data_IF_404859573040
#
_entry.id   IF_404859573040
#
_cell.length_a   1.000
_cell.length_b   1.000
_cell.length_c   1.000
_cell.angle_alpha   90.00
_cell.angle_beta   90.00
_cell.angle_gamma   90.00
#
_symmetry.space_group_name_H-M   'P 1'
#
loop_
_entity.id
_entity.type
_entity.pdbx_description
1 polymer ?
#
# COMPACT_ATOMS: atom_id res chain seq x y z
N UNK A 1 67.47 -10.99 -42.90
CA UNK A 1 66.75 -10.92 -43.64
C UNK A 1 65.29 -11.79 -43.51
N UNK A 2 64.50 -11.96 -42.63
CA UNK A 2 63.20 -10.76 -42.36
C UNK A 2 62.21 -11.73 -42.12
N UNK A 3 61.20 -11.05 -41.16
CA UNK A 3 59.99 -12.58 -40.48
C UNK A 3 59.14 -12.77 -41.50
N UNK A 4 57.97 -13.54 -41.18
CA UNK A 4 57.43 -14.20 -41.90
C UNK A 4 56.21 -13.35 -41.77
N UNK A 5 55.59 -12.91 -42.13
CA UNK A 5 54.34 -11.82 -42.37
C UNK A 5 52.79 -13.01 -42.19
N UNK A 6 52.60 -13.41 -41.15
CA UNK A 6 51.06 -13.69 -40.72
C UNK A 6 50.13 -12.78 -41.92
N UNK A 7 49.25 -12.91 -42.53
CA UNK A 7 48.22 -12.12 -42.87
C UNK A 7 47.23 -12.20 -41.56
N UNK A 8 46.61 -10.80 -41.47
CA UNK A 8 45.66 -10.61 -40.54
C UNK A 8 44.54 -11.22 -41.30
N UNK A 9 43.70 -11.86 -40.13
CA UNK A 9 41.95 -12.34 -40.83
C UNK A 9 41.57 -11.26 -40.15
N UNK A 10 40.81 -10.38 -40.82
CA UNK A 10 40.06 -9.44 -40.53
C UNK A 10 38.71 -9.89 -39.19
N UNK A 11 39.49 -9.79 -38.47
CA UNK A 11 38.17 -9.78 -37.23
C UNK A 11 36.83 -8.74 -37.38
N UNK A 12 35.84 -9.49 -37.74
CA UNK A 12 34.47 -8.16 -37.25
C UNK A 12 34.46 -9.13 -36.03
N UNK A 13 34.71 -7.80 -35.69
CA UNK A 13 34.38 -8.27 -34.28
C UNK A 13 33.02 -7.42 -34.01
N UNK A 14 31.88 -8.55 -34.14
CA UNK A 14 30.70 -8.45 -32.64
C UNK A 14 30.44 -7.51 -32.36
N UNK A 15 29.16 -6.53 -33.23
CA UNK A 15 28.40 -6.32 -32.15
C UNK A 15 27.05 -7.35 -31.30
N UNK A 16 27.59 -6.89 -30.46
CA UNK A 16 26.99 -7.67 -29.03
C UNK A 16 25.73 -6.33 -28.93
N UNK A 17 25.08 -6.38 -29.92
CA UNK A 17 23.67 -5.77 -29.38
C UNK A 17 23.06 -6.98 -28.56
N UNK A 18 22.64 -6.42 -27.24
CA UNK A 18 21.23 -7.36 -26.85
C UNK A 18 20.04 -7.02 -27.65
N UNK A 19 19.31 -8.33 -27.65
CA UNK A 19 18.17 -8.35 -28.82
C UNK A 19 17.30 -7.15 -28.30
N UNK A 20 16.71 -6.59 -29.16
CA UNK A 20 15.81 -5.51 -29.09
C UNK A 20 14.80 -5.81 -28.50
N UNK A 21 14.17 -5.29 -27.34
CA UNK A 21 13.03 -5.63 -26.54
C UNK A 21 12.23 -4.86 -26.88
N UNK A 22 11.11 -5.96 -27.81
CA UNK A 22 10.03 -5.97 -27.88
C UNK A 22 9.14 -5.11 -27.33
N UNK A 23 8.55 -3.92 -28.41
CA UNK A 23 7.62 -2.84 -28.09
C UNK A 23 6.66 -3.14 -27.43
N UNK A 24 6.25 -2.18 -26.00
CA UNK A 24 5.11 -2.62 -25.63
C UNK A 24 3.99 -1.77 -26.38
N UNK A 25 3.15 -2.43 -27.14
CA UNK A 25 1.84 -1.58 -27.41
C UNK A 25 0.37 -1.71 -26.71
N UNK A 26 0.08 -0.12 -26.37
CA UNK A 26 -1.27 -0.36 -25.86
C UNK A 26 -2.06 0.21 -26.96
N UNK A 27 -3.41 -0.17 -26.75
CA UNK A 27 -4.29 -0.56 -27.88
C UNK A 27 -5.32 0.23 -27.76
N UNK A 28 -6.11 0.80 -28.38
CA UNK A 28 -7.38 1.44 -28.13
C UNK A 28 -8.01 1.37 -29.64
N UNK A 29 -9.50 0.36 -29.08
CA UNK A 29 -10.30 -0.11 -30.09
C UNK A 29 -10.73 1.13 -31.34
N UNK A 30 -10.27 1.35 -32.70
CA UNK A 30 -10.15 2.01 -33.41
C UNK A 30 -9.36 2.90 -33.63
N UNK A 31 -7.95 2.96 -32.68
CA UNK A 31 -7.15 4.19 -32.70
C UNK A 31 -5.90 2.93 -33.14
N UNK A 32 -5.31 4.22 -33.56
CA UNK A 32 -3.62 3.82 -33.88
C UNK A 32 -2.77 4.65 -32.56
N UNK A 33 -1.65 4.25 -32.24
CA UNK A 33 -0.74 5.10 -31.05
C UNK A 33 -0.37 5.65 -32.19
N UNK A 34 -0.22 6.75 -31.51
CA UNK A 34 0.58 8.49 -32.35
C UNK A 34 1.56 8.79 -31.39
N UNK A 35 2.10 8.08 -30.44
CA UNK A 35 3.16 8.91 -29.41
C UNK A 35 3.97 7.13 -29.32
N UNK A 36 5.27 7.28 -29.33
CA UNK A 36 6.58 6.34 -28.72
C UNK A 36 7.01 7.08 -27.34
N UNK A 37 7.48 6.35 -26.74
CA UNK A 37 8.05 6.67 -25.39
C UNK A 37 9.11 5.68 -25.26
N UNK A 38 10.28 6.31 -25.36
CA UNK A 38 11.60 5.08 -25.00
C UNK A 38 12.13 5.55 -24.00
N UNK A 39 11.54 4.20 -23.13
CA UNK A 39 11.71 4.77 -21.05
C UNK A 39 12.49 3.83 -21.02
N UNK A 40 13.78 3.77 -20.69
CA UNK A 40 14.86 2.78 -19.75
C UNK A 40 15.36 2.25 -20.66
N UNK A 41 15.44 1.94 -21.64
CA UNK A 41 15.48 1.29 -22.91
C UNK A 41 14.54 0.01 -23.21
N UNK A 42 13.01 0.38 -22.84
CA UNK A 42 11.73 -0.08 -23.32
C UNK A 42 11.13 0.84 -23.79
N UNK A 43 10.45 0.36 -25.01
CA UNK A 43 9.67 1.30 -26.38
C UNK A 43 8.36 1.05 -26.18
N UNK A 44 7.41 1.89 -25.73
CA UNK A 44 6.07 2.17 -25.66
C UNK A 44 5.28 2.83 -26.43
N UNK A 45 4.44 2.43 -26.97
CA UNK A 45 3.48 2.65 -28.12
C UNK A 45 2.28 3.13 -27.52
N UNK A 46 2.02 4.37 -27.33
CA UNK A 46 0.89 4.73 -26.63
C UNK A 46 0.33 6.00 -27.79
N UNK A 47 -1.12 5.95 -27.28
CA UNK A 47 -2.18 7.48 -27.84
C UNK A 47 -1.73 8.51 -26.74
N UNK A 48 -1.27 9.86 -27.30
CA UNK A 48 -1.13 11.24 -27.05
C UNK A 48 -2.39 11.55 -26.21
N UNK A 49 -3.58 11.09 -26.34
CA UNK A 49 -4.70 11.76 -26.00
C UNK A 49 -5.00 11.30 -24.21
N UNK A 50 -4.39 9.82 -24.21
CA UNK A 50 -4.70 9.00 -23.15
C UNK A 50 -3.63 9.78 -22.11
N UNK A 51 -2.55 10.13 -22.43
CA UNK A 51 -1.31 10.44 -21.93
C UNK A 51 -2.15 12.25 -21.26
N UNK A 52 -2.29 13.03 -21.87
CA UNK A 52 -3.13 14.35 -22.00
C UNK A 52 -4.23 14.46 -20.45
N UNK A 53 -5.19 13.09 -21.24
CA UNK A 53 -6.16 13.08 -20.22
C UNK A 53 -5.94 12.78 -18.37
N UNK A 54 -5.18 11.81 -18.65
CA UNK A 54 -4.12 11.75 -17.03
C UNK A 54 -3.40 12.13 -16.49
N UNK A 55 -2.49 13.51 -16.92
CA UNK A 55 -1.28 13.89 -16.51
C UNK A 55 -1.10 15.16 -17.26
N UNK A 56 -1.43 15.99 -16.19
CA UNK A 56 -0.89 17.20 -16.80
C UNK A 56 0.32 17.80 -17.12
N UNK A 57 1.09 16.93 -17.09
CA UNK A 57 2.78 17.01 -17.79
C UNK A 57 2.84 16.75 -19.05
N UNK A 58 1.73 15.46 -19.33
CA UNK A 58 1.95 15.21 -20.97
C UNK A 58 0.57 16.38 -21.81
N UNK A 59 0.02 17.18 -21.05
CA UNK A 59 -0.96 17.81 -21.35
C UNK A 59 -0.17 19.38 -21.97
N UNK A 60 0.47 19.99 -21.29
CA UNK A 60 1.87 20.83 -21.34
C UNK A 60 2.47 21.13 -22.47
N UNK A 61 3.36 19.26 -22.04
CA UNK A 61 4.64 18.74 -22.99
C UNK A 61 4.12 18.68 -24.11
N UNK A 62 3.72 17.77 -24.68
CA UNK A 62 3.08 17.33 -25.94
C UNK A 62 3.14 18.12 -27.50
N UNK A 63 2.34 19.13 -26.80
CA UNK A 63 1.13 20.31 -27.65
C UNK A 63 2.43 22.36 -27.28
N UNK A 64 3.35 21.61 -26.61
CA UNK A 64 3.88 22.96 -26.14
C UNK A 64 4.04 23.70 -27.61
N UNK A 65 3.74 25.46 -27.64
CA UNK A 65 4.08 26.04 -29.06
C UNK A 65 5.50 26.29 -29.16
N UNK A 66 6.55 25.80 -28.31
CA UNK A 66 7.83 25.67 -28.77
C UNK A 66 8.34 24.33 -29.23
N UNK A 67 7.31 23.89 -29.67
CA UNK A 67 7.52 22.98 -30.35
C UNK A 67 7.67 22.47 -31.73
N UNK A 68 8.01 22.23 -33.01
CA UNK A 68 8.07 22.30 -34.13
C UNK A 68 6.48 22.15 -34.76
N UNK A 69 5.78 21.64 -34.34
CA UNK A 69 3.97 20.98 -34.46
C UNK A 69 4.91 20.08 -35.65
N UNK A 70 5.65 19.41 -36.33
CA UNK A 70 5.83 18.76 -37.14
C UNK A 70 5.91 17.32 -36.38
N UNK A 71 5.89 16.27 -37.41
CA UNK A 71 5.83 14.71 -37.15
C UNK A 71 7.13 14.05 -36.44
N UNK A 72 7.48 13.88 -35.14
CA UNK A 72 9.01 13.08 -34.89
C UNK A 72 8.90 11.83 -35.61
N UNK A 73 8.04 10.85 -36.19
CA UNK A 73 8.61 10.47 -37.63
C UNK A 73 7.18 10.32 -38.27
N UNK A 74 7.28 8.83 -39.39
CA UNK A 74 6.61 8.46 -40.50
C UNK A 74 5.03 8.26 -39.62
N UNK A 75 4.85 6.94 -38.42
CA UNK A 75 4.41 6.66 -37.57
C UNK A 75 4.03 7.51 -36.52
N UNK A 76 4.63 8.46 -35.96
CA UNK A 76 4.18 7.97 -34.48
C UNK A 76 4.38 10.53 -35.00
N UNK A 77 3.33 10.88 -33.92
CA UNK A 77 3.58 12.28 -34.31
C UNK A 77 4.73 12.99 -32.97
N UNK A 78 4.38 12.01 -31.71
CA UNK A 78 5.37 12.53 -31.16
C UNK A 78 6.45 11.34 -30.44
N UNK A 79 7.49 11.44 -30.50
CA UNK A 79 8.80 10.93 -29.70
C UNK A 79 9.62 11.12 -29.08
N UNK A 80 9.99 10.95 -27.46
CA UNK A 80 10.32 11.08 -26.64
C UNK A 80 11.16 9.78 -26.34
N UNK A 81 12.28 10.32 -25.74
CA UNK A 81 13.62 9.44 -24.98
C UNK A 81 13.94 9.58 -23.79
N UNK A 82 14.73 8.49 -22.44
CA UNK A 82 15.26 8.73 -21.93
C UNK A 82 16.67 9.62 -21.59
N UNK A 83 16.33 10.61 -20.94
CA UNK A 83 17.34 11.28 -20.53
C UNK A 83 17.65 11.23 -19.07
N UNK A 84 19.26 10.57 -18.96
CA UNK A 84 19.82 10.50 -17.46
C UNK A 84 20.34 12.08 -17.11
N UNK A 85 19.81 12.70 -15.60
CA UNK A 85 20.26 14.09 -15.34
C UNK A 85 21.76 13.91 -14.76
N UNK A 86 22.45 14.83 -15.49
CA UNK A 86 23.72 14.77 -14.79
C UNK A 86 24.29 14.04 -13.25
N UNK A 87 23.45 14.31 -12.58
CA UNK A 87 23.54 14.03 -11.15
C UNK A 87 23.98 12.13 -10.99
N UNK A 88 23.16 11.67 -11.97
CA UNK A 88 22.98 9.95 -12.50
C UNK A 88 21.75 9.60 -11.30
N UNK A 89 21.21 10.43 -10.60
CA UNK A 89 20.46 10.42 -9.67
C UNK A 89 18.91 10.11 -10.22
N UNK A 90 18.70 11.12 -11.46
CA UNK A 90 17.53 11.83 -11.91
C UNK A 90 17.57 11.29 -13.07
N UNK A 91 16.11 10.94 -13.66
CA UNK A 91 16.07 11.18 -14.81
C UNK A 91 14.66 11.19 -15.63
N UNK A 92 14.54 12.42 -16.89
CA UNK A 92 13.18 12.46 -17.51
C UNK A 92 12.94 12.25 -18.82
N UNK A 93 12.13 12.75 -19.51
CA UNK A 93 11.52 12.37 -21.10
C UNK A 93 11.84 13.44 -21.70
N UNK A 94 12.64 13.35 -22.70
CA UNK A 94 12.69 14.73 -23.75
C UNK A 94 12.54 14.27 -25.06
N UNK A 95 11.87 15.41 -26.02
CA UNK A 95 11.86 15.25 -27.47
C UNK A 95 13.03 14.43 -28.03
N UNK A 96 12.65 13.76 -29.07
CA UNK A 96 14.23 12.81 -29.65
C UNK A 96 15.08 14.32 -30.18
N UNK A 97 13.81 15.29 -30.64
CA UNK A 97 14.58 16.36 -31.08
C UNK A 97 15.89 17.22 -30.41
N UNK A 98 15.52 17.36 -29.23
CA UNK A 98 16.14 18.06 -28.23
C UNK A 98 16.77 17.33 -27.58
N UNK A 99 16.52 15.92 -27.41
CA UNK A 99 17.03 15.44 -26.55
C UNK A 99 18.71 14.97 -27.00
N UNK A 100 19.51 15.12 -26.09
CA UNK A 100 21.03 14.30 -26.47
C UNK A 100 20.53 12.81 -25.86
N UNK A 101 19.66 11.81 -26.54
CA UNK A 101 19.36 11.00 -25.60
C UNK A 101 21.02 10.07 -25.11
N UNK A 102 20.20 9.75 -24.17
CA UNK A 102 21.21 9.23 -23.22
C UNK A 102 22.16 7.84 -24.27
N UNK A 103 23.28 7.25 -23.90
CA UNK A 103 23.38 6.07 -24.77
C UNK A 103 23.17 5.22 -24.13
N UNK A 104 22.71 3.95 -24.97
CA UNK A 104 22.30 2.57 -24.55
C UNK A 104 23.40 2.00 -22.96
N UNK A 105 24.37 2.41 -23.29
CA UNK A 105 25.45 1.96 -22.21
C UNK A 105 25.27 3.18 -21.06
N UNK A 106 24.96 4.12 -20.78
CA UNK A 106 24.32 4.77 -19.96
C UNK A 106 22.76 4.42 -19.32
N UNK A 107 22.06 4.37 -19.90
CA UNK A 107 20.75 3.70 -19.39
C UNK A 107 21.21 2.41 -19.06
N UNK A 108 22.12 1.22 -19.50
CA UNK A 108 22.20 0.20 -18.92
C UNK A 108 22.96 -0.02 -17.42
N UNK A 109 23.51 1.14 -17.05
CA UNK A 109 24.35 1.50 -16.00
C UNK A 109 23.49 2.40 -14.73
N UNK A 110 22.60 2.88 -15.34
CA UNK A 110 21.58 3.56 -14.63
C UNK A 110 21.08 2.63 -13.46
N UNK A 111 21.35 3.42 -11.84
CA UNK A 111 21.35 1.99 -11.14
C UNK A 111 20.29 1.42 -10.43
N UNK A 112 18.86 2.41 -10.83
CA UNK A 112 17.82 1.84 -10.22
C UNK A 112 16.42 1.92 -11.63
N UNK A 113 17.49 1.37 -12.99
CA UNK A 113 16.78 0.82 -14.43
C UNK A 113 15.49 0.14 -13.90
N UNK A 114 15.41 -0.54 -13.30
CA UNK A 114 14.73 -1.75 -13.41
C UNK A 114 13.11 -1.28 -12.67
N UNK A 115 13.66 -0.63 -11.75
CA UNK A 115 12.46 -0.38 -10.67
C UNK A 115 11.71 0.70 -11.49
N UNK A 116 12.52 1.74 -11.60
CA UNK A 116 11.99 2.75 -12.67
C UNK A 116 11.23 2.72 -13.87
N UNK A 117 11.25 1.44 -14.26
CA UNK A 117 10.78 1.31 -15.65
C UNK A 117 10.05 0.35 -15.26
N UNK A 118 9.49 -0.51 -14.23
CA UNK A 118 8.70 -0.86 -13.46
C UNK A 118 7.86 -0.25 -13.27
N UNK A 119 8.00 1.30 -12.50
CA UNK A 119 6.91 1.92 -11.51
C UNK A 119 6.64 3.04 -13.33
N UNK A 120 7.05 3.77 -14.39
CA UNK A 120 6.98 4.02 -15.16
C UNK A 120 5.74 2.95 -16.44
N UNK A 121 6.01 1.39 -15.89
CA UNK A 121 5.02 0.42 -16.64
C UNK A 121 3.75 0.41 -16.09
N UNK A 122 3.72 0.44 -14.55
CA UNK A 122 2.50 0.62 -13.81
C UNK A 122 1.73 2.13 -14.31
N UNK A 123 2.39 3.30 -13.68
CA UNK A 123 1.83 4.21 -14.56
C UNK A 123 1.28 4.64 -15.62
N UNK A 124 1.49 4.03 -16.72
CA UNK A 124 0.97 3.12 -18.17
C UNK A 124 0.02 2.69 -18.10
N UNK A 125 0.24 1.51 -16.99
CA UNK A 125 -0.76 0.95 -16.95
C UNK A 125 -1.88 1.66 -16.15
N UNK A 126 -2.04 1.72 -15.50
CA UNK A 126 -2.93 2.73 -15.05
C UNK A 126 -3.61 3.75 -15.67
N UNK A 127 -2.92 4.67 -16.59
CA UNK A 127 -3.82 5.48 -17.61
C UNK A 127 -4.70 4.50 -18.58
N UNK A 128 -4.33 3.28 -18.91
CA UNK A 128 -5.04 2.56 -19.86
C UNK A 128 -6.05 1.63 -18.81
N UNK A 129 -6.12 1.60 -17.43
CA UNK A 129 -6.94 1.24 -16.57
C UNK A 129 -6.68 -0.64 -17.33
N UNK A 130 -5.01 -0.78 -17.11
CA UNK A 130 -4.55 -2.05 -17.62
C UNK A 130 -4.43 -2.68 -16.12
N UNK A 131 -4.60 -3.91 -15.82
CA UNK A 131 -3.69 -4.57 -14.57
C UNK A 131 -2.79 -4.43 -14.32
N UNK A 132 -2.21 -3.93 -13.04
CA UNK A 132 -0.44 -3.73 -12.66
C UNK A 132 -0.77 -4.60 -10.79
N UNK A 133 0.59 -4.48 -10.52
CA UNK A 133 0.60 -5.65 -9.36
C UNK A 133 1.34 -4.53 -8.44
N UNK A 134 1.20 -4.24 -7.25
CA UNK A 134 2.36 -3.78 -6.16
C UNK A 134 3.05 -4.75 -5.75
N UNK A 135 4.12 -4.82 -6.03
CA UNK A 135 4.95 -5.90 -5.17
C UNK A 135 5.26 -5.87 -2.93
N UNK A 136 5.63 -4.46 -2.96
CA UNK A 136 6.16 -3.96 -2.02
C UNK A 136 5.87 -2.70 -1.87
N UNK A 137 6.44 -2.49 -0.63
CA UNK A 137 6.34 -0.39 -0.21
C UNK A 137 7.28 -0.15 -1.48
N UNK A 138 8.67 -0.69 -1.73
CA UNK A 138 9.05 0.18 -2.67
C UNK A 138 8.93 0.32 -3.60
N UNK A 139 7.73 -0.40 -4.05
CA UNK A 139 7.11 -0.18 -5.34
C UNK A 139 5.99 0.80 -5.01
N UNK A 140 5.01 0.63 -4.09
CA UNK A 140 4.37 1.60 -4.14
C UNK A 140 4.99 2.79 -3.91
N UNK A 141 5.47 3.25 -3.37
CA UNK A 141 6.57 4.53 -3.01
C UNK A 141 7.08 5.05 -4.35
N UNK A 142 7.69 4.13 -4.91
CA UNK A 142 8.06 5.10 -6.34
C UNK A 142 7.23 5.15 -7.29
N UNK A 143 6.21 3.86 -7.94
CA UNK A 143 4.42 4.69 -8.27
C UNK A 143 4.23 5.99 -7.84
N UNK A 144 4.12 6.17 -6.92
CA UNK A 144 3.32 7.24 -6.03
C UNK A 144 4.27 8.48 -6.58
N UNK A 145 5.60 8.58 -6.36
CA UNK A 145 7.03 9.31 -7.10
C UNK A 145 6.98 9.37 -8.70
N UNK A 146 6.93 8.71 -9.36
CA UNK A 146 7.02 8.96 -10.35
C UNK A 146 4.91 8.87 -11.18
N UNK A 147 4.51 9.24 -10.32
CA UNK A 147 3.07 9.61 -10.90
C UNK A 147 2.93 11.08 -10.55
N UNK A 148 3.76 11.77 -9.41
CA UNK A 148 3.76 13.01 -8.91
C UNK A 148 4.87 13.66 -9.78
N UNK A 149 5.68 12.92 -10.48
CA UNK A 149 6.85 13.56 -11.10
C UNK A 149 5.55 13.93 -12.68
N UNK A 150 5.40 13.02 -13.42
CA UNK A 150 4.36 12.99 -14.32
C UNK A 150 2.52 13.65 -13.86
N UNK A 151 2.22 14.40 -12.67
CA UNK A 151 1.44 15.22 -12.32
C UNK A 151 0.10 14.32 -12.66
N UNK A 152 -0.01 13.11 -12.36
CA UNK A 152 -0.79 11.62 -12.70
C UNK A 152 -0.99 10.76 -11.80
N UNK A 153 -1.42 11.68 -10.48
CA UNK A 153 -1.77 11.11 -9.00
C UNK A 153 -2.71 10.44 -9.02
N UNK A 154 -3.97 11.60 -9.47
CA UNK A 154 -5.58 11.04 -9.37
C UNK A 154 -5.74 9.61 -10.37
N UNK A 155 -5.06 9.18 -11.42
CA UNK A 155 -5.65 8.23 -12.24
C UNK A 155 -4.75 6.52 -11.31
N UNK A 156 -3.65 7.14 -10.41
CA UNK A 156 -2.84 6.02 -9.85
C UNK A 156 -3.80 6.15 -8.42
N UNK A 157 -4.18 7.05 -8.22
CA UNK A 157 -5.07 7.03 -6.66
C UNK A 157 -6.31 5.90 -7.05
N UNK A 158 -7.20 6.20 -8.03
CA UNK A 158 -8.24 5.12 -8.95
C UNK A 158 -7.92 3.70 -8.87
N UNK A 159 -7.01 3.59 -9.17
CA UNK A 159 -6.52 1.39 -9.72
C UNK A 159 -5.67 1.61 -8.65
N UNK A 160 -4.93 2.17 -7.26
CA UNK A 160 -3.61 1.01 -6.66
C UNK A 160 -4.48 0.48 -5.70
N UNK A 161 -5.84 0.35 -5.02
CA UNK A 161 -6.92 -0.61 -4.45
C UNK A 161 -6.33 -1.86 -5.36
N UNK A 162 -6.74 -1.78 -6.27
CA UNK A 162 -6.99 -3.42 -7.27
C UNK A 162 -5.57 -3.60 -7.15
N UNK A 163 -4.42 -2.97 -7.40
CA UNK A 163 -3.30 -3.26 -7.49
C UNK A 163 -2.52 -3.69 -6.73
N UNK A 164 -2.96 -3.38 -4.95
CA UNK A 164 -2.26 -3.65 -3.89
C UNK A 164 -3.25 -4.75 -3.46
N UNK A 165 -4.46 -5.09 -3.31
CA UNK A 165 -5.27 -6.44 -3.02
C UNK A 165 -4.92 -7.40 -4.03
N UNK A 166 -4.08 -7.66 -5.18
CA UNK A 166 -4.22 -8.44 -5.96
C UNK A 166 -2.66 -8.93 -5.35
N UNK A 167 -1.75 -7.86 -5.17
CA UNK A 167 -0.37 -7.96 -4.37
C UNK A 167 0.00 -8.47 -3.38
N UNK A 168 1.27 -9.45 -3.57
CA UNK A 168 1.76 -9.48 -2.10
C UNK A 168 2.25 -8.70 -0.85
N UNK A 169 1.69 -7.59 -1.35
CA UNK A 169 2.39 -6.53 -0.04
C UNK A 169 0.77 -6.87 1.02
N UNK A 170 -0.06 -7.20 0.87
CA UNK A 170 -1.17 -7.52 1.77
C UNK A 170 -1.35 -8.71 2.13
N UNK A 171 -0.36 -9.49 1.78
CA UNK A 171 -0.52 -11.06 1.93
C UNK A 171 0.58 -11.71 3.12
N UNK A 172 -0.09 -12.92 3.81
CA UNK A 172 1.04 -13.25 4.75
C UNK A 172 2.01 -13.95 4.03
N UNK A 173 3.40 -13.76 4.60
CA UNK A 173 4.07 -14.25 4.54
C UNK A 173 4.74 -15.70 5.33
N UNK A 174 4.15 -16.69 4.55
CA UNK A 174 3.78 -18.16 5.14
C UNK A 174 5.30 -18.65 6.07
N UNK A 175 6.80 -18.01 5.46
CA UNK A 175 8.05 -18.81 5.36
C UNK A 175 8.85 -17.71 6.95
N UNK A 176 7.98 -17.29 7.78
CA UNK A 176 8.41 -16.98 9.07
C UNK A 176 7.47 -17.67 10.25
N UNK A 177 7.77 -18.41 10.86
CA UNK A 177 7.40 -19.21 11.34
C UNK A 177 6.41 -19.04 13.01
N UNK A 178 6.27 -17.44 13.19
CA UNK A 178 5.63 -16.42 13.98
C UNK A 178 5.68 -15.38 14.29
N UNK A 179 4.06 -15.09 13.88
CA UNK A 179 3.03 -13.86 13.56
C UNK A 179 3.83 -12.94 12.61
N UNK A 180 3.71 -13.06 11.15
CA UNK A 180 4.52 -13.09 10.06
C UNK A 180 3.42 -12.28 9.45
N UNK A 181 3.15 -10.77 9.92
CA UNK A 181 2.14 -9.10 9.44
C UNK A 181 2.47 -9.56 8.07
N UNK A 182 1.93 -8.76 7.14
CA UNK A 182 2.23 -8.31 5.87
C UNK A 182 2.95 -7.53 5.51
N UNK A 183 3.29 -6.69 4.72
CA UNK A 183 4.38 -5.72 4.41
C UNK A 183 3.66 -4.49 4.61
N UNK A 184 2.40 -4.56 4.58
CA UNK A 184 1.18 -3.21 4.36
C UNK A 184 1.67 -3.02 6.31
N UNK A 185 0.93 -3.80 6.91
CA UNK A 185 1.01 -3.47 8.49
C UNK A 185 2.16 -3.23 8.39
N UNK A 186 3.47 -4.09 8.38
CA UNK A 186 4.66 -3.67 8.93
C UNK A 186 5.22 -2.46 8.39
N UNK A 187 4.43 -1.51 7.47
CA UNK A 187 4.75 -0.35 6.82
C UNK A 187 4.06 1.07 7.19
N UNK A 188 2.67 0.40 7.84
CA UNK A 188 1.58 1.60 7.63
C UNK A 188 1.60 2.94 7.81
N UNK A 189 2.93 3.21 9.01
CA UNK A 189 3.57 4.72 9.72
C UNK A 189 3.60 5.27 8.27
N UNK A 190 4.52 4.54 7.21
CA UNK A 190 5.28 5.26 5.81
C UNK A 190 3.82 5.17 5.17
N UNK A 191 2.71 4.13 4.88
CA UNK A 191 1.87 4.03 4.01
C UNK A 191 1.24 5.21 4.02
N UNK A 192 0.90 5.78 5.29
CA UNK A 192 0.02 7.06 5.82
C UNK A 192 0.49 8.25 5.63
N UNK A 193 1.83 7.98 5.01
CA UNK A 193 2.29 9.64 4.30
C UNK A 193 2.47 9.61 3.23
N UNK A 194 1.93 8.41 2.83
CA UNK A 194 2.01 7.95 0.93
C UNK A 194 0.60 8.17 0.23
N UNK A 195 -0.98 7.72 1.05
CA UNK A 195 -1.98 7.46 1.30
C UNK A 195 -2.66 9.17 0.80
N UNK A 196 -1.91 10.17 1.92
CA UNK A 196 -2.69 11.25 1.81
C UNK A 196 -2.42 12.49 0.21
N UNK A 197 -0.87 11.37 -0.26
CA UNK A 197 -0.26 12.45 -1.27
C UNK A 197 -0.98 11.88 -2.84
N UNK A 198 -1.65 10.47 -2.53
CA UNK A 198 -2.25 10.14 -3.75
C UNK A 198 -3.86 10.31 -3.12
N UNK A 199 -4.07 11.09 -2.34
CA UNK A 199 -5.77 10.97 -2.04
C UNK A 199 -6.33 9.47 -1.71
N UNK A 200 -5.83 8.50 -1.61
CA UNK A 200 -6.78 7.72 -1.49
C UNK A 200 -7.06 7.12 0.09
N UNK A 201 -8.42 7.04 0.21
CA UNK A 201 -9.57 6.62 1.25
C UNK A 201 -8.82 6.02 1.79
N UNK A 202 -8.89 4.72 1.08
CA UNK A 202 -8.42 3.22 1.68
C UNK A 202 -7.28 2.79 2.25
N UNK A 203 -6.32 3.28 1.71
CA UNK A 203 -5.10 3.11 1.76
C UNK A 203 -4.70 3.69 2.96
N UNK A 204 -4.88 5.21 3.51
CA UNK A 204 -5.22 5.84 4.77
C UNK A 204 -5.23 5.67 5.92
N UNK A 205 -6.86 4.94 5.42
CA UNK A 205 -7.87 4.40 6.88
C UNK A 205 -6.62 3.13 7.13
N UNK A 206 -6.79 1.94 6.15
CA UNK A 206 -6.51 0.95 6.48
C UNK A 206 -5.02 1.21 7.76
N UNK A 207 -4.21 1.96 7.07
CA UNK A 207 -2.73 2.04 7.56
C UNK A 207 -2.68 2.62 9.10
N UNK A 208 -3.73 4.02 9.07
CA UNK A 208 -4.27 4.34 10.35
C UNK A 208 -4.46 3.02 11.35
N UNK A 209 -5.69 2.75 10.93
CA UNK A 209 -6.04 1.29 12.04
C UNK A 209 -5.03 0.55 12.18
N UNK A 210 -3.69 0.12 11.05
CA UNK A 210 -2.73 -0.93 11.88
C UNK A 210 -1.83 0.47 12.41
N UNK A 211 -1.74 1.06 12.40
CA UNK A 211 -0.71 1.85 13.47
C UNK A 211 -1.51 2.07 14.66
N UNK A 212 -3.07 2.40 14.90
CA UNK A 212 -3.38 2.09 16.31
C UNK A 212 -3.61 0.94 16.84
N UNK A 213 -3.60 -0.36 16.01
CA UNK A 213 -3.82 -1.44 16.72
C UNK A 213 -2.63 -1.92 17.12
N UNK A 214 -1.38 -1.25 16.97
CA UNK A 214 -0.02 -2.01 17.59
C UNK A 214 0.43 -0.84 18.58
N UNK A 215 -0.42 -0.03 19.02
CA UNK A 215 0.39 0.52 20.47
C UNK A 215 1.01 -0.15 21.43
N UNK A 216 0.45 -1.23 21.95
CA UNK A 216 0.52 -2.18 23.24
C UNK A 216 2.10 -2.44 23.14
N UNK A 217 2.77 -2.83 21.63
CA UNK A 217 3.76 -3.29 21.72
C UNK A 217 4.50 -2.24 21.80
N UNK A 218 4.69 -1.00 21.88
CA UNK A 218 5.46 0.34 21.90
C UNK A 218 5.34 0.69 23.43
N UNK A 219 6.22 -0.08 24.59
CA UNK A 219 6.62 0.17 25.64
C UNK A 219 7.15 1.59 25.93
N UNK A 220 7.49 2.57 24.65
CA UNK A 220 8.02 3.77 24.69
C UNK A 220 6.52 4.58 24.77
N UNK A 221 6.54 5.27 26.34
CA UNK A 221 5.55 6.08 26.81
C UNK A 221 5.19 6.92 25.57
N UNK A 222 3.76 7.29 26.00
CA UNK A 222 3.18 8.13 24.78
C UNK A 222 4.32 9.72 25.10
N UNK A 223 4.85 9.56 25.68
CA UNK A 223 5.96 11.39 25.71
C UNK A 223 6.82 10.98 24.65
N UNK A 224 7.15 9.40 24.53
CA UNK A 224 8.43 8.95 23.53
C UNK A 224 8.15 9.12 22.18
N UNK A 225 6.76 8.71 21.76
CA UNK A 225 5.49 8.74 20.62
C UNK A 225 5.85 10.04 20.45
N UNK A 226 5.39 10.70 21.25
CA UNK A 226 5.24 12.10 21.10
C UNK A 226 5.87 13.27 20.64
N UNK A 227 7.51 12.85 20.30
CA UNK A 227 9.13 13.27 20.19
C UNK A 227 9.04 12.39 19.30
N UNK A 228 9.15 11.12 18.78
CA UNK A 228 8.99 10.36 17.46
C UNK A 228 8.14 10.53 16.38
N UNK A 229 7.27 10.15 17.09
CA UNK A 229 5.80 10.62 15.67
C UNK A 229 5.69 12.14 15.18
N UNK A 230 5.70 12.97 16.12
CA UNK A 230 5.68 14.26 15.51
C UNK A 230 6.98 14.31 14.57
N UNK A 231 7.54 13.64 14.28
CA UNK A 231 8.61 13.15 12.78
C UNK A 231 8.06 12.94 11.91
N UNK A 232 7.04 11.93 12.30
CA UNK A 232 6.32 11.14 11.52
C UNK A 232 5.18 10.99 10.96
N UNK A 233 4.26 12.45 11.51
CA UNK A 233 2.77 12.43 10.93
C UNK A 233 2.93 13.89 11.29
N UNK A 234 1.62 14.57 10.57
CA UNK A 234 1.30 15.90 10.44
C UNK A 234 0.71 15.88 11.82
N UNK A 235 -0.08 17.42 12.52
CA UNK A 235 -0.70 17.21 13.77
C UNK A 235 -2.11 16.74 13.96
N UNK A 236 -2.44 17.16 12.29
CA UNK A 236 -4.04 16.55 11.92
C UNK A 236 -3.94 15.31 12.38
N UNK A 237 -2.97 14.09 11.72
CA UNK A 237 -3.14 12.89 11.49
C UNK A 237 -2.54 12.21 13.28
N UNK A 238 -1.68 13.05 13.99
CA UNK A 238 -1.68 12.51 15.30
C UNK A 238 -2.26 13.28 16.20
N UNK A 239 -3.49 13.98 16.14
CA UNK A 239 -4.48 13.81 16.92
C UNK A 239 -5.67 12.93 16.18
N UNK A 240 -5.73 12.47 15.05
CA UNK A 240 -6.37 11.31 14.71
C UNK A 240 -6.22 10.03 15.28
N UNK A 241 -4.94 9.32 15.20
CA UNK A 241 -4.62 8.28 16.28
C UNK A 241 -4.64 8.51 17.30
N UNK A 242 -4.50 9.79 18.06
CA UNK A 242 -4.58 9.63 19.57
C UNK A 242 -6.07 9.95 19.71
N UNK A 243 -6.80 10.18 19.55
CA UNK A 243 -7.80 10.13 19.31
C UNK A 243 -8.58 7.96 19.12
N UNK A 244 -8.30 7.84 18.15
CA UNK A 244 -8.66 6.53 17.73
C UNK A 244 -7.94 5.60 18.93
N UNK A 245 -6.82 5.69 19.43
CA UNK A 245 -6.45 5.29 20.60
C UNK A 245 -6.94 5.50 21.63
N UNK A 246 -7.30 6.51 21.78
CA UNK A 246 -8.63 6.83 23.17
C UNK A 246 -9.57 5.78 23.05
N UNK A 247 -10.40 5.86 21.96
CA UNK A 247 -11.74 5.36 21.43
C UNK A 247 -11.36 3.30 22.09
N UNK A 248 -10.44 3.09 21.17
CA UNK A 248 -9.97 1.67 21.38
C UNK A 248 -9.76 0.86 23.11
N UNK A 249 -8.95 2.41 23.77
CA UNK A 249 -8.91 1.95 25.01
C UNK A 249 -10.26 2.18 26.25
N UNK A 250 -11.15 2.93 25.58
CA UNK A 250 -12.23 2.79 26.50
C UNK A 250 -13.16 1.93 25.91
N UNK A 251 -12.95 1.21 24.46
CA UNK A 251 -14.01 -0.55 24.72
C UNK A 251 -13.05 -1.33 25.06
N UNK A 252 -11.58 -1.39 25.24
CA UNK A 252 -11.32 -1.92 26.03
C UNK A 252 -11.37 -2.40 27.42
N UNK A 253 -11.61 -0.88 28.00
CA UNK A 253 -11.50 -0.81 29.69
C UNK A 253 -13.47 -0.78 29.94
N UNK A 254 -14.44 -0.81 28.85
CA UNK A 254 -15.55 -1.31 28.79
C UNK A 254 -15.95 -2.78 29.09
N UNK A 255 -15.24 -3.88 28.29
CA UNK A 255 -14.84 -5.08 28.11
C UNK A 255 -13.99 -5.44 29.47
N UNK A 256 -13.21 -4.55 29.98
CA UNK A 256 -12.27 -5.63 31.42
C UNK A 256 -13.61 -5.17 32.48
N UNK A 257 -14.14 -4.23 32.84
CA UNK A 257 -14.93 -3.49 33.59
C UNK A 257 -16.72 -4.36 33.55
N UNK A 258 -16.96 -4.73 32.50
CA UNK A 258 -17.89 -5.92 32.89
C UNK A 258 -17.23 -7.24 33.14
N UNK A 259 -16.58 -7.74 32.43
CA UNK A 259 -16.09 -9.09 32.51
C UNK A 259 -15.50 -8.78 34.66
N UNK A 260 -14.61 -7.94 34.82
CA UNK A 260 -14.53 -8.06 36.44
C UNK A 260 -16.43 -8.34 37.23
N UNK A 261 -17.20 -7.29 36.72
CA UNK A 261 -18.34 -7.19 37.31
C UNK A 261 -19.01 -8.68 37.33
N UNK A 262 -19.06 -9.60 35.99
CA UNK A 262 -18.98 -10.87 36.17
C UNK A 262 -17.82 -11.63 37.13
N UNK A 263 -17.10 -11.74 37.28
CA UNK A 263 -16.09 -12.26 38.43
C UNK A 263 -16.39 -12.25 39.42
N UNK A 264 -16.75 -10.70 40.14
CA UNK A 264 -17.03 -10.46 41.03
C UNK A 264 -18.44 -11.34 41.90
N UNK A 265 -19.38 -10.68 40.90
CA UNK A 265 -20.53 -11.00 40.74
C UNK A 265 -20.68 -12.64 41.22
N UNK A 266 -19.73 -13.61 41.51
CA UNK A 266 -19.73 -14.95 41.39
C UNK A 266 -20.73 -16.02 40.80
N UNK A 267 -21.06 -15.19 39.30
CA UNK A 267 -21.61 -15.65 38.29
C UNK A 267 -20.37 -16.50 37.41
N UNK A 268 -19.38 -16.34 37.55
CA UNK A 268 -18.15 -16.69 36.56
C UNK A 268 -17.53 -18.09 37.05
N UNK A 269 -18.30 -18.76 38.21
CA UNK A 269 -17.28 -20.34 38.56
C UNK A 269 -18.25 -21.04 37.70
N UNK A 270 -19.48 -20.12 36.49
CA UNK A 270 -20.14 -21.46 36.25
C UNK A 270 -19.84 -20.97 34.27
N UNK A 271 -18.82 -20.60 34.61
CA UNK A 271 -18.08 -19.79 33.75
C UNK A 271 -16.34 -20.43 34.03
N UNK A 272 -15.51 -20.89 34.93
CA UNK A 272 -14.75 -20.89 35.84
C UNK A 272 -13.32 -21.24 34.99
N UNK A 273 -14.03 -22.00 33.87
CA UNK A 273 -12.52 -22.69 32.40
C UNK A 273 -12.94 -21.64 31.48
N UNK A 274 -13.74 -20.65 31.56
CA UNK A 274 -13.31 -19.69 30.38
C UNK A 274 -12.46 -18.48 30.27
N UNK A 275 -12.04 -18.18 31.16
CA UNK A 275 -10.55 -16.93 31.40
C UNK A 275 -9.70 -17.74 31.37
N UNK A 276 -8.79 -18.04 30.64
CA UNK A 276 -7.07 -18.57 30.35
C UNK A 276 -6.32 -17.40 31.56
N UNK A 277 -5.87 -18.35 32.73
CA UNK A 277 -5.01 -17.70 33.41
C UNK A 277 -3.90 -17.19 32.39
N UNK A 278 -4.00 -15.24 32.99
CA UNK A 278 -3.06 -14.90 31.53
C UNK A 278 -1.74 -15.27 31.87
N UNK A 279 -1.37 -15.52 31.34
CA UNK A 279 0.42 -16.05 30.90
C UNK A 279 0.97 -15.15 31.63
N UNK A 280 0.84 -14.07 31.23
CA UNK A 280 1.62 -12.55 31.79
C UNK A 280 0.76 -11.69 32.06
N UNK A 281 1.00 -10.74 32.74
CA UNK A 281 0.23 -9.05 33.00
C UNK A 281 -0.07 -8.44 32.03
N UNK A 282 0.14 -8.86 30.32
CA UNK A 282 0.26 -8.12 29.32
C UNK A 282 -1.43 -8.75 28.48
N UNK A 283 -1.48 -9.95 28.94
CA UNK A 283 -2.21 -11.19 28.00
C UNK A 283 -3.48 -10.09 27.94
N UNK A 284 -4.42 -9.58 28.97
CA UNK A 284 -5.89 -9.10 29.12
C UNK A 284 -5.72 -7.64 28.33
N UNK A 285 -4.44 -7.29 27.62
CA UNK A 285 -4.35 -6.60 26.85
C UNK A 285 -4.33 -6.70 25.20
N UNK A 286 -4.43 -8.01 24.89
CA UNK A 286 -4.50 -8.80 23.49
C UNK A 286 -5.61 -8.95 23.39
N UNK A 287 -5.86 -9.22 21.71
CA UNK A 287 -7.04 -9.04 21.00
C UNK A 287 -7.61 -10.66 21.25
N UNK A 288 -6.26 -11.16 21.14
CA UNK A 288 -6.75 -12.73 21.31
C UNK A 288 -7.41 -13.35 22.43
N UNK A 289 -7.15 -12.30 23.91
CA UNK A 289 -7.89 -12.78 25.43
C UNK A 289 -9.01 -12.50 24.98
N UNK A 290 -9.72 -11.36 24.44
CA UNK A 290 -10.74 -11.21 24.18
C UNK A 290 -11.78 -12.07 23.02
N UNK A 291 -11.15 -12.24 22.27
CA UNK A 291 -11.69 -13.21 21.29
C UNK A 291 -11.62 -14.68 21.87
N UNK A 292 -10.65 -14.85 22.73
CA UNK A 292 -11.42 -16.49 23.73
C UNK A 292 -12.22 -16.47 24.15
N UNK A 293 -12.23 -15.14 25.18
CA UNK A 293 -13.71 -14.99 25.93
C UNK A 293 -14.84 -14.90 25.08
N UNK A 294 -14.89 -14.22 23.69
CA UNK A 294 -16.24 -14.24 23.01
C UNK A 294 -16.61 -15.94 22.76
N UNK A 295 -15.88 -16.87 22.33
CA UNK A 295 -16.28 -18.20 21.31
C UNK A 295 -16.44 -18.88 22.75
N UNK A 296 -16.45 -18.72 24.00
CA UNK A 296 -16.55 -19.54 25.38
C UNK A 296 -18.10 -18.49 25.68
N UNK A 297 -18.01 -17.86 25.19
CA UNK A 297 -19.58 -17.08 25.54
C UNK A 297 -20.95 -17.48 24.79
N UNK A 298 -20.35 -17.50 23.32
CA UNK A 298 -21.36 -18.35 22.29
C UNK A 298 -21.11 -19.24 22.52
N UNK A 299 -20.26 -20.50 23.03
CA UNK A 299 -20.43 -21.97 23.02
C UNK A 299 -21.77 -22.28 24.35
N UNK A 300 -21.26 -21.46 25.29
CA UNK A 300 -22.19 -21.28 26.53
C UNK A 300 -23.77 -20.91 26.03
N UNK A 301 -23.81 -19.55 25.17
CA UNK A 301 -25.12 -18.98 24.77
C UNK A 301 -25.67 -19.93 23.64
N UNK A 302 -24.97 -21.12 22.81
CA UNK A 302 -25.25 -22.07 21.87
C UNK A 302 -25.72 -23.52 21.80
N UNK A 303 -25.12 -23.78 23.12
CA UNK A 303 -25.01 -24.81 23.86
C UNK A 303 -26.48 -25.54 24.42
N UNK A 304 -26.34 -26.60 24.63
CA UNK A 304 -27.27 -27.58 25.37
C UNK A 304 -28.06 -27.20 26.83
N UNK A 305 -26.87 -26.30 27.40
CA UNK A 305 -26.60 -26.14 28.82
C UNK A 305 -27.98 -24.36 29.13
N UNK A 306 -28.15 -23.81 27.47
CA UNK A 306 -28.51 -22.83 27.08
C UNK A 306 -29.84 -22.34 28.64
N UNK A 307 -31.44 -23.55 27.75
CA UNK A 307 -32.61 -23.57 28.81
C UNK A 307 -31.73 -23.47 30.39
N UNK A 308 -30.54 -24.03 30.85
CA UNK A 308 -30.90 -23.47 32.59
C UNK A 308 -29.70 -22.09 32.76
N UNK A 309 -29.36 -21.34 31.83
CA UNK A 309 -29.06 -20.40 32.02
C UNK A 309 -30.39 -18.95 32.65
N UNK A 310 -30.05 -18.51 33.94
CA UNK A 310 -30.86 -17.88 34.23
C UNK A 310 -31.06 -16.24 33.65
N UNK A 311 -32.51 -15.47 33.37
CA UNK A 311 -32.06 -14.63 32.00
C UNK A 311 -31.56 -13.71 32.85
N UNK A 312 -31.40 -13.17 33.91
CA UNK A 312 -30.46 -11.97 34.16
C UNK A 312 -29.02 -12.21 33.75
N UNK A 313 -28.29 -13.73 33.49
CA UNK A 313 -26.96 -14.27 33.78
C UNK A 313 -26.88 -13.83 32.05
N UNK A 314 -28.17 -14.39 31.28
CA UNK A 314 -27.91 -14.51 30.15
C UNK A 314 -28.02 -12.84 29.30
N UNK A 315 -28.60 -11.97 29.61
CA UNK A 315 -28.67 -10.36 28.88
C UNK A 315 -27.42 -10.01 29.95
N UNK A 316 -27.11 -10.31 31.02
CA UNK A 316 -25.04 -9.91 30.97
C UNK A 316 -24.43 -10.30 30.42
N UNK A 317 -24.75 -11.64 29.42
CA UNK A 317 -23.27 -12.68 28.44
C UNK A 317 -23.56 -11.49 27.45
N UNK A 318 -24.55 -11.63 27.02
CA UNK A 318 -25.42 -10.71 25.54
C UNK A 318 -24.80 -9.33 25.70
N UNK A 319 -24.99 -8.50 26.73
CA UNK A 319 -24.03 -7.54 26.95
C UNK A 319 -22.43 -7.36 26.91
N UNK A 320 -22.32 -8.38 27.47
CA UNK A 320 -20.57 -8.63 27.16
C UNK A 320 -19.73 -8.83 26.15
N UNK A 321 -20.81 -9.90 25.32
CA UNK A 321 -20.84 -10.41 24.18
C UNK A 321 -20.63 -9.12 22.91
N UNK A 322 -21.89 -8.55 23.12
CA UNK A 322 -22.06 -7.14 22.35
C UNK A 322 -20.56 -6.00 22.76
N UNK A 323 -20.28 -5.91 23.57
CA UNK A 323 -19.00 -5.13 24.12
C UNK A 323 -17.60 -5.57 23.36
N UNK A 324 -17.77 -6.89 23.05
CA UNK A 324 -16.26 -7.68 23.00
C UNK A 324 -16.50 -7.92 21.61
N UNK A 325 -17.77 -8.04 20.58
CA UNK A 325 -17.70 -7.66 19.42
C UNK A 325 -17.83 -6.45 18.55
N UNK A 326 -17.83 -5.47 19.44
CA UNK A 326 -17.45 -4.09 19.22
C UNK A 326 -15.90 -4.22 19.20
N UNK A 327 -15.06 -4.21 20.25
CA UNK A 327 -13.97 -4.01 20.59
C UNK A 327 -13.12 -5.22 19.38
N UNK A 328 -13.58 -6.71 19.07
CA UNK A 328 -13.11 -7.11 17.93
C UNK A 328 -13.15 -7.08 16.40
N UNK A 329 -14.28 -5.81 16.10
CA UNK A 329 -14.94 -5.56 14.85
C UNK A 329 -13.45 -5.49 13.78
N UNK A 330 -13.59 -5.95 12.79
CA UNK A 330 -12.32 -5.66 11.74
C UNK A 330 -12.95 -4.50 10.88
N UNK A 331 -11.98 -3.33 10.86
CA UNK A 331 -12.43 -2.28 9.61
C UNK A 331 -10.90 -2.27 8.65
N UNK A 332 -10.30 -3.38 8.80
CA UNK A 332 -9.81 -3.16 7.22
C UNK A 332 -10.35 -3.59 6.01
N UNK A 333 -10.03 -3.12 5.06
CA UNK A 333 -10.61 -3.29 3.90
C UNK A 333 -9.60 -3.90 2.62
N UNK A 334 -7.81 -3.78 2.92
CA UNK A 334 -7.20 -4.48 2.37
C UNK A 334 -6.98 -5.83 2.48
N UNK A 335 -6.82 -6.14 3.90
CA UNK A 335 -6.67 -7.51 5.02
C UNK A 335 -7.66 -8.55 3.84
N UNK A 336 -6.72 -9.61 3.45
CA UNK A 336 -6.95 -10.61 2.59
C UNK A 336 -7.06 -12.00 3.30
N UNK A 337 -6.34 -11.94 4.84
CA UNK A 337 -5.78 -13.13 5.50
C UNK A 337 -6.89 -13.71 5.80
N UNK A 338 -8.16 -13.85 5.69
CA UNK A 338 -9.38 -13.81 6.73
C UNK A 338 -9.18 -14.03 7.91
N UNK A 339 -8.12 -13.41 8.69
CA UNK A 339 -8.12 -13.65 10.03
C UNK A 339 -8.82 -12.29 10.62
N UNK A 340 -9.32 -13.09 12.07
CA UNK A 340 -10.29 -11.71 12.46
C UNK A 340 -9.24 -11.48 13.66
N UNK A 341 -9.49 -10.09 13.89
CA UNK A 341 -8.70 -9.73 15.23
C UNK A 341 -8.64 -10.77 16.71
N UNK A 342 -7.59 -11.12 17.26
CA UNK A 342 -7.78 -12.16 18.25
C UNK A 342 -7.46 -13.56 17.48
N UNK A 343 -7.89 -13.98 16.31
CA UNK A 343 -7.49 -15.15 15.84
C UNK A 343 -5.76 -15.53 15.49
N UNK A 344 -5.83 -16.44 15.45
CA UNK A 344 -4.44 -17.48 15.61
C UNK A 344 -4.09 -16.97 13.87
N UNK A 345 -3.17 -15.75 14.24
CA UNK A 345 -2.58 -15.40 12.49
C UNK A 345 -1.89 -13.94 12.60
N UNK A 346 -2.08 -12.98 11.35
CA UNK A 346 -1.35 -11.75 11.31
C UNK A 346 -2.11 -10.77 13.12
N UNK A 347 -3.16 -11.34 12.88
CA UNK A 347 -3.83 -9.99 13.68
C UNK A 347 -4.41 -10.86 15.23
N UNK A 348 -3.70 -11.86 15.65
CA UNK A 348 -4.02 -12.19 16.98
C UNK A 348 -4.21 -11.27 17.87
N UNK A 349 -3.15 -10.35 18.14
CA UNK A 349 -2.69 -9.19 19.27
C UNK A 349 -2.87 -7.90 19.04
N UNK A 350 -4.05 -7.43 17.85
CA UNK A 350 -4.15 -6.42 17.23
C UNK A 350 -5.85 -6.25 17.28
N UNK A 351 -6.31 -4.95 17.74
CA UNK A 351 -7.42 -4.37 17.68
C UNK A 351 -7.94 -3.63 16.40
N UNK A 352 -8.33 -4.17 15.75
CA UNK A 352 -8.66 -3.38 14.18
C UNK A 352 -9.56 -2.71 14.01
N UNK A 353 -10.61 -2.40 15.18
CA UNK A 353 -11.74 -1.53 15.83
C UNK A 353 -11.90 -0.22 14.84
N UNK A 354 -10.72 0.65 14.81
CA UNK A 354 -10.74 2.25 15.10
C UNK A 354 -11.56 2.23 13.53
N UNK A 355 -12.33 3.76 13.69
CA UNK A 355 -13.03 3.96 12.65
C UNK A 355 -12.50 5.18 12.17
N UNK A 356 -12.44 5.47 11.25
CA UNK A 356 -12.19 7.09 10.52
C UNK A 356 -12.52 6.97 9.16
N UNK A 357 -13.76 8.51 9.19
CA UNK A 357 -14.68 8.93 8.69
C UNK A 357 -14.05 9.31 7.29
N UNK A 358 -14.88 10.13 6.44
CA UNK A 358 -14.23 10.56 5.84
C UNK A 358 -14.03 12.29 5.84
N UNK A 359 -14.72 12.56 6.94
CA UNK A 359 -14.66 13.84 7.52
C UNK A 359 -13.20 13.71 8.36
N UNK A 360 -12.38 12.60 8.34
CA UNK A 360 -10.87 12.42 9.28
C UNK A 360 -9.76 12.44 8.32
N UNK A 361 -10.26 12.58 6.97
CA UNK A 361 -9.35 12.47 6.14
C UNK A 361 -8.44 14.21 6.03
N UNK A 362 -7.12 14.08 5.79
CA UNK A 362 -6.79 15.22 5.72
C UNK A 362 -6.31 16.30 4.34
N UNK A 363 -7.68 15.45 3.44
CA UNK A 363 -8.12 16.31 2.31
C UNK A 363 -9.22 16.35 2.36
N UNK A 364 -10.09 16.86 0.70
CA UNK A 364 -11.43 17.41 0.74
C UNK A 364 -11.39 15.99 -0.42
N UNK A 365 -12.39 15.24 -0.54
CA UNK A 365 -13.00 13.94 -0.84
C UNK A 365 -13.54 14.23 -1.75
N UNK A 366 -14.32 15.78 -1.69
CA UNK A 366 -14.96 16.08 -3.29
C UNK A 366 -14.24 16.63 -4.32
N UNK A 367 -12.66 17.03 -4.42
CA UNK A 367 -11.56 17.69 -4.88
C UNK A 367 -11.35 16.67 -5.85
N UNK A 368 -11.64 16.95 -6.87
CA UNK A 368 -11.07 15.69 -8.20
C UNK A 368 -9.66 15.86 -9.10
N UNK A 369 -9.36 17.28 -8.73
CA UNK A 369 -8.14 17.90 -9.82
C UNK A 369 -7.30 17.96 -8.59
N UNK A 370 -6.06 17.64 -8.23
CA UNK A 370 -5.28 17.73 -7.53
C UNK A 370 -4.14 17.15 -8.02
#
# INVERSE_FOLDING_TARGET
MAPRKRKRARVDSISEQSPPTSPLIFRIPGQTPDTLLSVLGQDYHVHSMVLKLHSNYFRRFLDSPDKSGERASQDFRYHYVTVIDDDEFGWSLESIEKATSAAPAEISRYYRREEESSAFHHLICAMYNRKYTILDFSALKLLTETADFFCALPIVSATIIEAVMTGPMTRMRMEEEWSSRSEFSRRACEISKIAPKLRNPILFRDAIIEVVSRWDHHQESVSDIGTKASDFFDRSTLRLIEREYARVSKLLARCSHLLLLRILDGRLWEIGEMVPAPEDESAWRSADFYHRIRLRIIEKLEGIHYRFIRPETREALDKLRQSIDELLQNNLVLDQSHCGPGELGMHEHAFLCAEISDDDLPWDTSEIDW
#
